data_IF_583169256875
#
_entry.id   IF_583169256875
#
_cell.length_a   1.000
_cell.length_b   1.000
_cell.length_c   1.000
_cell.angle_alpha   90.00
_cell.angle_beta   90.00
_cell.angle_gamma   90.00
#
_symmetry.space_group_name_H-M   'P 1'
#
loop_
_entity.id
_entity.type
_entity.pdbx_description
1 polymer ?
#
# COMPACT_ATOMS: atom_id res chain seq x y z
N UNK A 1 -39.48 -28.73 -56.25
CA UNK A 1 -38.62 -27.95 -56.91
C UNK A 1 -37.75 -27.08 -55.60
N UNK A 2 -36.78 -27.48 -55.40
CA UNK A 2 -35.82 -27.36 -54.09
C UNK A 2 -36.04 -27.70 -52.73
N UNK A 3 -35.29 -29.05 -52.27
CA UNK A 3 -33.80 -28.98 -51.98
C UNK A 3 -33.26 -27.79 -51.42
N UNK A 4 -32.96 -27.90 -49.96
CA UNK A 4 -32.42 -27.42 -49.62
C UNK A 4 -32.23 -28.42 -48.43
N UNK A 5 -31.53 -28.73 -47.59
CA UNK A 5 -30.51 -29.35 -47.02
C UNK A 5 -30.67 -28.83 -45.17
N UNK A 6 -30.82 -30.48 -44.52
CA UNK A 6 -30.24 -30.42 -43.26
C UNK A 6 -28.32 -29.89 -43.08
N UNK A 7 -28.95 -28.87 -42.53
CA UNK A 7 -26.98 -28.13 -42.25
C UNK A 7 -27.04 -28.71 -40.74
N UNK A 8 -25.84 -28.83 -40.32
CA UNK A 8 -25.23 -29.50 -39.25
C UNK A 8 -25.23 -28.85 -38.57
N UNK A 9 -25.87 -29.00 -36.91
CA UNK A 9 -25.62 -28.05 -35.86
C UNK A 9 -24.30 -28.66 -35.39
N UNK A 10 -23.72 -29.11 -35.63
CA UNK A 10 -21.78 -29.46 -35.24
C UNK A 10 -21.41 -28.56 -35.81
N UNK A 11 -21.23 -27.10 -36.66
CA UNK A 11 -20.22 -26.41 -36.94
C UNK A 11 -19.89 -24.87 -36.41
N UNK A 12 -20.93 -24.24 -35.70
CA UNK A 12 -20.42 -23.11 -35.28
C UNK A 12 -20.05 -23.22 -33.28
N UNK A 13 -19.53 -24.01 -33.22
CA UNK A 13 -18.79 -23.82 -32.03
C UNK A 13 -16.76 -24.27 -31.68
N UNK A 14 -16.62 -24.23 -32.99
CA UNK A 14 -15.24 -24.10 -33.13
C UNK A 14 -14.11 -23.16 -34.51
N UNK A 15 -15.26 -21.71 -33.49
CA UNK A 15 -14.35 -20.50 -34.24
C UNK A 15 -12.62 -20.37 -33.31
N UNK A 16 -12.23 -20.54 -33.38
CA UNK A 16 -10.57 -19.92 -33.19
C UNK A 16 -10.01 -19.77 -31.92
N UNK A 17 -9.87 -20.92 -30.85
CA UNK A 17 -8.96 -20.66 -29.56
C UNK A 17 -7.96 -20.41 -29.99
N UNK A 18 -6.93 -20.79 -31.26
CA UNK A 18 -6.07 -20.70 -32.06
C UNK A 18 -5.38 -19.03 -31.85
N UNK A 19 -5.78 -18.01 -32.38
CA UNK A 19 -5.23 -16.82 -32.94
C UNK A 19 -5.02 -15.65 -31.55
N UNK A 20 -5.27 -16.08 -30.33
CA UNK A 20 -4.72 -15.52 -29.27
C UNK A 20 -3.63 -15.64 -28.47
N UNK A 21 -2.48 -16.87 -29.20
CA UNK A 21 -1.58 -16.53 -28.24
C UNK A 21 -0.22 -16.50 -29.07
N UNK A 22 -0.06 -15.19 -29.32
CA UNK A 22 0.76 -14.51 -30.10
C UNK A 22 1.02 -13.21 -29.71
N UNK A 23 0.83 -12.37 -28.47
CA UNK A 23 1.63 -11.16 -28.11
C UNK A 23 2.91 -11.86 -28.39
N UNK A 24 4.15 -11.12 -29.05
CA UNK A 24 5.49 -11.23 -29.52
C UNK A 24 5.57 -10.27 -28.21
N UNK A 25 6.36 -11.43 -27.15
CA UNK A 25 7.14 -10.49 -25.88
C UNK A 25 8.44 -10.11 -26.50
N UNK A 26 8.86 -10.38 -27.58
CA UNK A 26 9.73 -9.86 -27.85
C UNK A 26 10.19 -7.83 -28.19
N UNK A 27 9.09 -7.75 -27.94
CA UNK A 27 8.76 -6.17 -27.96
C UNK A 27 8.44 -5.27 -26.52
N UNK A 28 8.58 -6.11 -25.49
CA UNK A 28 9.01 -5.83 -24.48
C UNK A 28 9.89 -5.12 -24.30
N UNK A 29 9.75 -3.74 -25.07
CA UNK A 29 11.31 -2.85 -25.24
C UNK A 29 11.95 -2.87 -23.52
N UNK A 30 13.47 -2.88 -23.76
CA UNK A 30 14.57 -2.30 -23.02
C UNK A 30 14.16 -0.93 -22.01
N UNK A 31 13.23 -1.43 -21.19
CA UNK A 31 12.70 -0.75 -20.16
C UNK A 31 14.08 -0.77 -19.23
N UNK A 32 15.55 -0.51 -19.41
CA UNK A 32 16.66 -0.07 -18.76
C UNK A 32 16.14 0.46 -17.45
N UNK A 33 15.98 0.16 -16.22
CA UNK A 33 15.34 0.21 -15.03
C UNK A 33 16.07 1.48 -14.75
N UNK A 34 17.80 1.74 -15.03
CA UNK A 34 18.32 2.94 -14.70
C UNK A 34 17.64 4.50 -15.17
N UNK A 35 17.11 3.77 -15.84
CA UNK A 35 15.55 5.58 -16.31
C UNK A 35 14.54 5.72 -15.67
N UNK A 36 14.12 4.65 -14.77
CA UNK A 36 13.33 4.91 -13.59
C UNK A 36 14.17 5.40 -12.68
N UNK A 37 14.19 6.96 -11.93
CA UNK A 37 14.66 7.63 -11.31
C UNK A 37 14.87 6.79 -9.70
N UNK A 38 15.63 6.26 -9.43
CA UNK A 38 15.35 5.54 -7.94
C UNK A 38 14.87 6.40 -7.00
N UNK A 39 13.91 6.07 -6.63
CA UNK A 39 13.38 7.11 -5.78
C UNK A 39 14.43 7.05 -4.52
N UNK A 40 15.50 7.58 -4.69
CA UNK A 40 16.29 8.07 -3.18
C UNK A 40 15.80 9.30 -2.43
N UNK A 41 14.25 9.66 -2.51
CA UNK A 41 13.42 10.57 -1.67
C UNK A 41 12.40 9.53 -0.71
N UNK A 42 12.70 8.91 -0.66
CA UNK A 42 12.13 7.75 -0.23
C UNK A 42 12.30 6.63 0.72
N UNK A 43 13.83 6.63 1.10
CA UNK A 43 14.42 6.15 2.47
C UNK A 43 14.26 6.74 3.67
N UNK A 44 12.77 6.80 3.93
CA UNK A 44 12.56 7.28 5.24
C UNK A 44 12.43 6.05 6.40
N UNK A 45 13.41 6.52 7.08
CA UNK A 45 13.86 5.39 8.69
C UNK A 45 12.59 5.05 9.26
N UNK A 46 12.26 3.51 9.09
CA UNK A 46 11.15 3.45 9.90
C UNK A 46 10.89 3.53 11.52
N UNK A 47 11.93 4.48 11.91
CA UNK A 47 11.93 4.85 13.29
C UNK A 47 11.37 6.22 13.06
N UNK A 48 10.79 7.08 12.02
CA UNK A 48 9.82 8.42 11.81
C UNK A 48 8.38 8.12 12.04
N UNK A 49 7.71 6.57 11.82
CA UNK A 49 6.58 6.63 12.21
C UNK A 49 5.98 5.85 13.45
N UNK A 50 6.63 6.50 14.61
CA UNK A 50 6.33 6.09 16.03
C UNK A 50 5.22 6.70 15.95
N UNK A 51 4.16 5.90 15.83
CA UNK A 51 2.43 7.42 16.18
C UNK A 51 2.63 6.43 17.41
N UNK A 52 2.90 7.69 18.53
CA UNK A 52 2.00 7.44 19.64
C UNK A 52 0.42 7.23 19.71
N UNK A 53 0.04 6.76 19.75
CA UNK A 53 -1.41 6.07 19.63
C UNK A 53 -2.33 7.25 20.81
N UNK A 54 -2.93 8.39 19.70
CA UNK A 54 -3.86 8.75 20.80
C UNK A 54 -5.39 7.83 21.42
N UNK A 55 -5.80 8.12 22.13
CA UNK A 55 -6.71 7.48 23.13
C UNK A 55 -8.20 7.90 21.88
N UNK A 56 -8.18 7.67 20.32
CA UNK A 56 -9.71 7.65 19.48
C UNK A 56 -10.47 7.20 20.03
N UNK A 57 -11.31 8.43 19.74
CA UNK A 57 -12.96 8.46 20.52
C UNK A 57 -14.04 8.45 19.04
N UNK A 58 -13.24 8.40 17.90
CA UNK A 58 -14.04 8.44 16.85
C UNK A 58 -14.08 6.93 16.46
N UNK A 59 -15.63 6.16 16.00
CA UNK A 59 -15.53 4.57 15.76
C UNK A 59 -14.83 4.44 14.42
N UNK A 60 -14.99 5.91 13.56
CA UNK A 60 -14.44 6.17 11.99
C UNK A 60 -13.03 6.19 12.04
N UNK A 61 -12.13 6.66 12.96
CA UNK A 61 -11.02 6.50 12.54
C UNK A 61 -10.49 5.57 12.99
N UNK A 62 -10.99 4.48 14.50
CA UNK A 62 -10.55 3.20 14.95
C UNK A 62 -10.95 2.16 14.40
N UNK A 63 -11.47 1.81 13.49
CA UNK A 63 -11.65 0.92 12.39
C UNK A 63 -10.62 1.44 11.18
N UNK A 64 -10.60 2.57 10.68
CA UNK A 64 -9.91 2.81 10.00
C UNK A 64 -8.13 2.07 10.32
N UNK A 65 -7.39 2.65 11.42
CA UNK A 65 -6.49 2.50 12.51
C UNK A 65 -6.35 1.02 12.83
N UNK A 66 -7.38 0.17 13.14
CA UNK A 66 -7.38 -1.41 13.42
C UNK A 66 -6.50 -1.71 12.03
N UNK A 67 -7.63 -1.22 10.79
CA UNK A 67 -7.53 -1.54 9.19
C UNK A 67 -6.04 -1.47 8.70
N UNK A 68 -5.68 -0.41 9.19
CA UNK A 68 -4.24 0.23 8.60
C UNK A 68 -2.88 -1.05 9.32
N UNK A 69 -3.27 -1.19 10.83
CA UNK A 69 -2.35 -2.52 11.24
C UNK A 69 -2.47 -3.48 10.71
N UNK A 70 -4.12 -4.59 10.10
CA UNK A 70 -3.80 -5.47 9.59
C UNK A 70 -3.15 -5.58 7.90
N UNK A 71 -3.20 -4.61 7.30
CA UNK A 71 -2.37 -4.40 6.11
C UNK A 71 -0.62 -4.28 6.49
N UNK A 72 -0.27 -3.62 7.98
CA UNK A 72 1.11 -3.59 8.05
C UNK A 72 1.67 -4.55 7.96
N UNK A 73 1.05 -5.80 8.68
CA UNK A 73 0.78 -6.75 9.28
C UNK A 73 1.29 -7.65 8.06
N UNK A 74 0.33 -7.67 6.91
CA UNK A 74 0.30 -8.47 5.55
C UNK A 74 1.58 -8.18 4.68
N UNK A 75 2.13 -6.85 4.97
CA UNK A 75 3.22 -6.35 4.31
C UNK A 75 4.73 -7.00 4.86
N UNK A 76 4.64 -7.56 6.23
CA UNK A 76 5.56 -8.16 6.85
C UNK A 76 5.45 -9.53 6.43
N UNK A 77 4.62 -10.18 6.34
CA UNK A 77 4.28 -11.44 5.63
C UNK A 77 4.79 -11.55 4.58
N UNK A 78 4.38 -10.94 3.70
CA UNK A 78 5.01 -10.54 1.89
C UNK A 78 6.43 -11.07 2.14
N UNK A 79 7.27 -9.80 2.99
CA UNK A 79 8.60 -9.88 3.12
C UNK A 79 8.95 -10.63 3.59
N UNK A 80 8.58 -11.55 4.48
CA UNK A 80 8.84 -12.94 5.31
C UNK A 80 9.14 -13.86 4.18
N UNK A 81 7.63 -14.09 3.05
CA UNK A 81 7.78 -14.85 2.11
C UNK A 81 8.57 -14.94 1.24
N UNK A 82 9.19 -13.66 0.55
CA UNK A 82 10.39 -13.30 0.17
C UNK A 82 11.79 -13.71 0.35
N UNK A 83 11.48 -13.68 1.57
CA UNK A 83 12.76 -14.24 2.03
C UNK A 83 12.47 -15.49 2.08
N UNK A 84 11.66 -16.31 2.24
CA UNK A 84 11.62 -18.07 2.13
C UNK A 84 11.59 -18.50 0.37
N UNK A 85 11.18 -17.63 -0.41
CA UNK A 85 11.64 -18.02 -1.91
C UNK A 85 13.03 -17.47 -1.88
N UNK A 86 13.54 -16.65 -1.67
CA UNK A 86 14.79 -16.22 -2.36
C UNK A 86 15.85 -17.28 -1.37
N UNK A 87 15.75 -17.94 -0.09
CA UNK A 87 16.00 -19.11 0.29
C UNK A 87 15.60 -20.77 -0.34
N UNK A 88 14.32 -20.60 -0.87
CA UNK A 88 14.09 -22.10 -1.39
C UNK A 88 15.05 -22.14 -2.46
N UNK A 89 14.87 -20.91 -3.44
CA UNK A 89 16.06 -21.08 -4.63
C UNK A 89 17.21 -20.97 -4.76
N UNK A 90 17.86 -20.39 -3.35
CA UNK A 90 19.46 -21.14 -3.45
C UNK A 90 19.80 -22.65 -2.70
N UNK A 91 18.25 -23.17 -2.27
CA UNK A 91 18.32 -24.28 -1.89
C UNK A 91 18.30 -25.44 -3.37
N UNK A 92 17.15 -25.04 -3.83
CA UNK A 92 17.64 -25.53 -5.60
C UNK A 92 18.39 -25.52 -6.26
N UNK A 93 19.33 -24.18 -5.80
CA UNK A 93 20.59 -23.95 -7.23
C UNK A 93 21.49 -25.15 -6.43
N UNK A 94 21.51 -25.57 -5.08
CA UNK A 94 22.30 -26.67 -4.44
C UNK A 94 22.03 -27.58 -4.35
N UNK A 95 20.75 -27.80 -4.90
CA UNK A 95 20.09 -29.59 -4.87
C UNK A 95 21.00 -30.87 -5.12
N UNK A 96 21.14 -31.57 -4.97
CA UNK A 96 22.21 -32.71 -5.49
C UNK A 96 21.10 -34.34 -6.11
N UNK A 97 20.00 -34.31 -5.75
CA UNK A 97 18.94 -34.85 -6.09
C UNK A 97 17.49 -34.38 -7.21
N UNK A 98 17.55 -34.93 -7.89
CA UNK A 98 16.53 -34.62 -9.04
C UNK A 98 14.83 -34.65 -7.71
N UNK A 99 14.53 -35.49 -6.92
CA UNK A 99 13.50 -35.82 -6.19
C UNK A 99 13.64 -34.19 -5.00
N UNK A 100 14.88 -34.15 -4.42
CA UNK A 100 14.60 -32.89 -3.63
C UNK A 100 14.36 -31.50 -4.62
N UNK A 101 15.00 -30.98 -5.64
CA UNK A 101 15.17 -30.16 -6.68
C UNK A 101 13.35 -30.00 -6.77
N UNK A 102 13.10 -30.94 -6.99
CA UNK A 102 11.50 -30.88 -7.42
C UNK A 102 10.50 -30.71 -5.91
N UNK A 103 10.66 -31.37 -5.43
CA UNK A 103 9.81 -31.00 -4.00
C UNK A 103 10.48 -29.31 -3.27
N UNK A 104 11.68 -28.97 -3.58
CA UNK A 104 11.63 -27.49 -3.24
C UNK A 104 11.39 -26.52 -4.27
N UNK A 105 11.12 -26.98 -5.76
CA UNK A 105 10.66 -26.25 -6.66
C UNK A 105 8.84 -26.49 -6.38
N UNK A 106 8.51 -27.10 -5.86
CA UNK A 106 6.87 -27.37 -5.28
C UNK A 106 6.26 -26.60 -3.91
N UNK A 107 7.57 -26.27 -3.19
CA UNK A 107 7.13 -25.42 -2.04
C UNK A 107 7.57 -24.03 -2.32
N UNK A 108 8.47 -23.63 -3.24
CA UNK A 108 8.53 -22.24 -3.90
C UNK A 108 7.17 -21.87 -4.48
N UNK A 109 7.00 -22.62 -5.73
CA UNK A 109 5.88 -22.18 -6.52
C UNK A 109 4.68 -21.84 -5.07
N UNK A 110 4.84 -23.14 -4.46
CA UNK A 110 3.40 -22.55 -3.53
C UNK A 110 3.39 -21.09 -2.57
N UNK A 111 5.11 -20.71 -2.61
CA UNK A 111 5.03 -19.71 -1.31
C UNK A 111 4.55 -18.38 -2.43
N UNK A 112 5.11 -18.50 -3.88
CA UNK A 112 4.72 -17.83 -4.83
C UNK A 112 3.51 -17.54 -5.01
N UNK A 113 2.36 -18.34 -5.39
CA UNK A 113 1.22 -18.27 -5.16
C UNK A 113 0.51 -17.61 -3.94
N UNK A 114 0.73 -17.58 -2.88
CA UNK A 114 -0.14 -17.30 -1.61
C UNK A 114 0.89 -15.86 -1.41
N UNK A 115 1.96 -15.17 -1.74
CA UNK A 115 2.78 -14.32 -1.78
C UNK A 115 1.65 -13.28 -3.08
N UNK A 116 1.80 -13.98 -4.07
CA UNK A 116 0.45 -13.24 -5.47
C UNK A 116 -0.74 -12.76 -4.73
N UNK A 117 -1.39 -13.62 -4.13
CA UNK A 117 -2.82 -13.14 -3.65
C UNK A 117 -2.90 -12.35 -2.80
N UNK A 118 -1.96 -12.49 -1.73
CA UNK A 118 -1.64 -11.27 -0.58
C UNK A 118 -1.07 -9.94 -0.96
N UNK A 119 -0.39 -9.85 -2.27
CA UNK A 119 0.23 -8.64 -2.53
C UNK A 119 -1.14 -8.04 -3.33
N UNK A 120 -2.33 -9.02 -3.94
CA UNK A 120 -3.33 -8.63 -4.63
C UNK A 120 -4.32 -8.08 -4.04
N UNK A 121 -4.50 -8.40 -2.27
CA UNK A 121 -5.20 -8.20 -1.25
C UNK A 121 -4.80 -7.14 -0.91
N UNK A 122 -3.78 -6.92 -0.65
CA UNK A 122 -3.37 -6.18 0.18
C UNK A 122 -3.60 -5.23 -0.30
N UNK A 123 -2.94 -4.61 -1.93
CA UNK A 123 -3.00 -3.57 -3.15
C UNK A 123 -4.51 -3.36 -2.62
N UNK A 124 -5.42 -3.74 -2.45
CA UNK A 124 -6.98 -3.49 -3.00
C UNK A 124 -7.24 -3.28 -1.21
N UNK A 125 -7.21 -3.02 -0.78
CA UNK A 125 -7.24 -2.99 0.94
C UNK A 125 -6.32 -1.22 1.16
N UNK A 126 -4.86 -1.05 0.60
CA UNK A 126 -4.82 -0.05 0.59
C UNK A 126 -5.73 1.07 -0.01
N UNK A 127 -5.69 1.05 -1.11
CA UNK A 127 -6.73 1.47 -2.48
C UNK A 127 -7.89 1.53 -1.65
N UNK A 128 -8.41 0.71 -0.93
CA UNK A 128 -9.81 0.96 -0.36
C UNK A 128 -9.78 2.17 1.11
N UNK A 129 -8.34 1.84 1.79
CA UNK A 129 -8.41 3.20 2.11
C UNK A 129 -8.27 4.32 2.10
N UNK A 130 -7.76 4.62 0.83
CA UNK A 130 -7.75 5.90 0.24
C UNK A 130 -9.03 6.23 -0.08
N UNK A 131 -9.82 5.14 -1.16
CA UNK A 131 -10.98 5.89 -1.38
C UNK A 131 -11.57 5.98 -0.02
N UNK A 132 -11.67 5.72 0.99
CA UNK A 132 -12.69 5.79 1.63
C UNK A 132 -12.22 7.20 2.82
N UNK A 133 -10.92 7.47 2.36
CA UNK A 133 -10.34 9.79 2.74
C UNK A 133 -11.21 10.26 1.67
N UNK A 134 -11.05 10.16 0.32
CA UNK A 134 -12.02 11.12 -0.34
C UNK A 134 -13.61 10.74 -0.29
N UNK A 135 -14.33 10.09 0.62
CA UNK A 135 -15.82 9.78 0.49
C UNK A 135 -16.36 10.57 2.06
N UNK A 136 -14.98 10.56 2.66
CA UNK A 136 -15.60 10.97 4.38
C UNK A 136 -16.04 12.75 3.99
N UNK A 137 -17.53 12.22 4.79
CA UNK A 137 -18.08 13.64 4.94
C UNK A 137 -17.20 14.88 5.52
N UNK A 138 -16.87 16.15 5.40
CA UNK A 138 -16.10 16.91 6.09
C UNK A 138 -16.52 17.31 7.17
N UNK A 139 -17.39 16.99 7.88
CA UNK A 139 -18.14 17.45 9.29
C UNK A 139 -17.74 16.04 10.33
N UNK A 140 -17.41 14.66 9.84
CA UNK A 140 -17.34 13.86 10.56
C UNK A 140 -15.80 13.35 11.10
N UNK A 141 -14.62 13.86 10.59
CA UNK A 141 -13.58 13.87 11.21
C UNK A 141 -12.83 14.58 11.18
N UNK A 142 -11.94 15.25 12.14
CA UNK A 142 -11.02 15.94 12.56
C UNK A 142 -10.10 16.12 11.91
N UNK A 143 -9.34 17.88 11.34
CA UNK A 143 -8.42 17.67 10.31
C UNK A 143 -6.91 16.83 10.63
N UNK A 144 -6.89 16.94 12.80
CA UNK A 144 -5.73 15.99 13.19
C UNK A 144 -5.99 14.53 12.56
N UNK A 145 -7.13 13.79 12.63
CA UNK A 145 -7.74 12.29 12.06
C UNK A 145 -7.75 12.48 10.15
N UNK A 146 -8.08 13.59 9.72
CA UNK A 146 -7.53 13.08 8.36
C UNK A 146 -6.18 13.61 7.98
N UNK A 147 -5.21 14.20 8.19
CA UNK A 147 -3.72 14.48 8.68
C UNK A 147 -3.04 12.72 9.17
N UNK A 148 -3.39 12.33 10.03
CA UNK A 148 -3.11 11.02 10.51
C UNK A 148 -3.31 10.17 9.19
N UNK A 149 -4.63 9.58 8.94
CA UNK A 149 -4.96 8.60 7.88
C UNK A 149 -4.24 8.85 6.64
N UNK A 150 -4.01 10.18 6.30
CA UNK A 150 -3.29 10.31 5.06
C UNK A 150 -1.72 9.70 5.31
N UNK A 151 -1.25 10.43 6.33
CA UNK A 151 0.47 9.71 6.86
C UNK A 151 0.19 8.33 6.80
N UNK A 152 -0.37 7.70 7.40
CA UNK A 152 -0.99 6.37 7.62
C UNK A 152 -0.68 5.65 6.08
N UNK A 153 -2.04 6.29 5.13
CA UNK A 153 -1.94 5.21 3.23
C UNK A 153 -0.56 5.68 2.81
N UNK A 154 -0.11 6.99 2.91
CA UNK A 154 1.69 7.18 2.31
C UNK A 154 2.34 5.89 2.77
N UNK A 155 2.33 5.94 4.26
CA UNK A 155 3.53 4.83 4.65
C UNK A 155 3.21 3.41 4.44
N UNK A 156 1.91 2.93 4.19
CA UNK A 156 1.49 1.70 3.70
C UNK A 156 2.24 1.55 2.02
N UNK A 157 1.91 2.49 1.23
CA UNK A 157 2.02 2.73 0.15
C UNK A 157 3.31 2.11 -0.35
N UNK A 158 3.93 3.43 0.48
CA UNK A 158 5.42 3.14 0.56
C UNK A 158 6.51 2.10 0.84
N UNK A 159 6.04 1.66 2.30
CA UNK A 159 5.90 -0.02 2.74
C UNK A 159 5.80 -1.19 1.32
N UNK A 160 4.68 -1.06 0.58
CA UNK A 160 4.18 -2.12 -0.24
C UNK A 160 5.52 -2.27 -1.58
N UNK A 161 5.34 -0.80 -2.28
CA UNK A 161 6.42 -0.59 -3.10
C UNK A 161 8.02 -1.05 -2.68
N UNK A 162 8.40 -1.07 -1.62
CA UNK A 162 9.83 -1.59 -1.32
C UNK A 162 9.44 -3.17 -1.19
N UNK A 163 8.35 -3.72 -0.72
CA UNK A 163 7.95 -5.11 -1.03
C UNK A 163 8.17 -5.76 -2.21
N UNK A 164 7.24 -4.48 -3.26
CA UNK A 164 7.92 -5.19 -5.11
C UNK A 164 8.86 -4.83 -5.35
N UNK A 165 9.48 -4.01 -5.05
CA UNK A 165 11.20 -4.02 -5.64
C UNK A 165 11.91 -4.85 -4.69
N UNK A 166 12.07 -5.15 -3.47
CA UNK A 166 12.92 -6.61 -2.74
C UNK A 166 12.30 -7.57 -3.87
N UNK A 167 11.04 -8.29 -4.49
CA UNK A 167 10.67 -9.02 -4.88
C UNK A 167 11.37 -9.09 -5.79
N UNK A 168 10.92 -8.45 -6.98
CA UNK A 168 11.72 -8.00 -8.17
C UNK A 168 13.02 -8.31 -8.15
N UNK A 169 13.81 -7.68 -7.29
CA UNK A 169 15.18 -7.72 -6.67
C UNK A 169 15.86 -8.81 -6.81
N UNK A 170 15.53 -9.79 -6.33
CA UNK A 170 15.03 -10.90 -6.00
C UNK A 170 15.31 -11.94 -7.21
N UNK A 171 13.97 -12.02 -7.86
CA UNK A 171 13.43 -12.41 -8.96
C UNK A 171 14.55 -12.40 -10.19
N UNK A 172 14.92 -11.20 -10.49
CA UNK A 172 15.91 -10.41 -11.38
C UNK A 172 17.47 -12.05 -10.67
N UNK A 173 17.67 -11.73 -9.46
CA UNK A 173 18.92 -12.65 -9.74
C UNK A 173 18.80 -13.67 -9.45
N UNK A 174 17.67 -14.49 -9.22
CA UNK A 174 17.14 -15.88 -9.62
C UNK A 174 17.31 -16.22 -10.88
N UNK A 175 16.80 -15.12 -12.03
CA UNK A 175 16.85 -15.57 -13.08
C UNK A 175 17.95 -14.92 -14.28
N UNK A 176 18.40 -13.97 -13.78
CA UNK A 176 20.13 -14.14 -14.31
C UNK A 176 20.56 -15.61 -13.60
N UNK A 177 20.62 -15.85 -12.78
CA UNK A 177 21.73 -17.45 -12.58
C UNK A 177 21.00 -18.49 -13.45
N UNK A 178 19.56 -18.64 -13.73
CA UNK A 178 19.16 -19.45 -14.35
C UNK A 178 19.46 -19.67 -15.98
N UNK A 179 20.00 -18.45 -16.40
CA UNK A 179 20.06 -18.02 -17.85
C UNK A 179 21.37 -17.88 -17.97
N UNK A 180 22.85 -17.89 -16.90
CA UNK A 180 24.12 -18.45 -16.62
C UNK A 180 23.93 -20.03 -16.48
N UNK A 181 23.11 -20.80 -15.68
CA UNK A 181 22.78 -22.20 -15.66
C UNK A 181 22.85 -22.86 -17.14
N UNK A 182 21.84 -22.18 -18.02
CA UNK A 182 21.30 -22.75 -19.51
C UNK A 182 22.58 -22.24 -20.70
N UNK A 183 23.17 -20.85 -20.31
CA UNK A 183 24.62 -20.84 -21.13
C UNK A 183 25.65 -21.79 -21.26
N UNK A 184 26.03 -22.37 -19.47
CA UNK A 184 27.22 -23.31 -19.00
C UNK A 184 26.30 -24.51 -20.26
N UNK A 185 25.49 -24.97 -19.98
CA UNK A 185 24.78 -26.16 -20.69
C UNK A 185 25.12 -26.28 -21.89
N UNK A 186 24.64 -25.08 -22.28
CA UNK A 186 24.93 -25.31 -23.57
C UNK A 186 25.93 -25.22 -24.44
N UNK A 187 27.07 -24.40 -23.83
CA UNK A 187 28.71 -24.94 -23.91
C UNK A 187 29.44 -26.16 -23.77
N UNK A 188 28.47 -26.50 -23.08
CA UNK A 188 29.07 -28.12 -22.65
C UNK A 188 28.97 -28.89 -24.42
N UNK A 189 28.09 -28.22 -25.30
CA UNK A 189 27.51 -28.85 -26.23
C UNK A 189 27.91 -28.27 -27.35
N UNK A 190 28.37 -27.45 -27.35
CA UNK A 190 29.28 -26.30 -28.02
C UNK A 190 29.62 -25.00 -27.74
N UNK A 191 31.50 -25.82 -27.39
CA UNK A 191 32.15 -24.88 -26.72
C UNK A 191 32.45 -23.60 -27.65
N UNK A 192 32.50 -23.50 -29.10
CA UNK A 192 32.95 -22.35 -30.01
C UNK A 192 31.11 -21.15 -30.34
N UNK A 193 30.80 -21.84 -29.08
CA UNK A 193 29.42 -20.80 -29.47
C UNK A 193 29.57 -19.23 -29.27
N UNK A 194 29.47 -18.55 -30.38
CA UNK A 194 29.09 -16.83 -29.92
C UNK A 194 27.83 -16.44 -28.99
N UNK A 195 28.43 -15.17 -28.45
CA UNK A 195 27.48 -14.73 -27.95
C UNK A 195 25.70 -14.57 -28.30
N UNK A 196 25.49 -13.80 -29.23
CA UNK A 196 24.53 -14.30 -30.47
C UNK A 196 23.67 -15.11 -30.26
N UNK A 197 24.26 -16.12 -30.75
CA UNK A 197 23.83 -17.70 -30.69
C UNK A 197 23.57 -18.29 -29.50
N UNK A 198 24.20 -17.53 -28.22
CA UNK A 198 23.24 -17.97 -27.15
C UNK A 198 21.88 -17.47 -26.42
N UNK A 199 22.04 -15.99 -26.98
CA UNK A 199 21.18 -14.99 -27.03
C UNK A 199 19.57 -15.73 -27.62
N UNK A 200 19.83 -16.18 -29.02
CA UNK A 200 19.00 -17.13 -29.55
C UNK A 200 18.65 -18.05 -28.97
N UNK A 201 19.51 -18.95 -28.51
CA UNK A 201 18.88 -20.23 -27.80
C UNK A 201 18.37 -20.33 -25.99
N UNK A 202 18.35 -18.76 -25.53
CA UNK A 202 18.58 -18.29 -24.20
C UNK A 202 16.64 -17.61 -24.24
N UNK A 203 16.48 -17.27 -25.71
CA UNK A 203 15.28 -16.89 -26.43
C UNK A 203 13.85 -18.21 -26.51
N UNK A 204 14.95 -18.55 -27.70
CA UNK A 204 14.09 -20.01 -27.89
C UNK A 204 14.56 -21.21 -27.59
N UNK A 205 14.58 -22.18 -26.24
CA UNK A 205 15.46 -23.31 -26.39
C UNK A 205 15.04 -24.26 -27.12
N UNK A 206 13.35 -24.86 -27.13
CA UNK A 206 13.18 -25.58 -27.52
C UNK A 206 13.12 -26.11 -29.50
N UNK A 207 13.36 -24.82 -30.04
CA UNK A 207 13.27 -24.89 -31.58
C UNK A 207 14.50 -25.17 -31.83
N UNK A 208 15.55 -25.37 -31.45
CA UNK A 208 17.16 -26.15 -31.64
C UNK A 208 17.22 -27.42 -32.48
N UNK A 209 17.43 -27.56 -33.71
CA UNK A 209 17.16 -29.10 -34.57
C UNK A 209 18.75 -29.63 -33.18
N UNK A 210 19.26 -28.65 -32.56
CA UNK A 210 20.38 -29.66 -31.93
C UNK A 210 20.67 -30.70 -30.86
N UNK A 211 19.18 -30.97 -30.00
CA UNK A 211 19.70 -31.84 -29.33
C UNK A 211 19.27 -33.01 -30.02
N UNK A 212 18.74 -33.27 -31.29
CA UNK A 212 18.29 -34.31 -32.03
C UNK A 212 19.48 -34.86 -32.24
N UNK A 213 20.66 -34.23 -32.81
CA UNK A 213 21.69 -34.46 -33.71
C UNK A 213 22.84 -34.54 -33.01
N UNK A 214 22.79 -34.64 -31.85
CA UNK A 214 24.25 -35.47 -31.33
C UNK A 214 24.34 -37.06 -30.82
N UNK A 215 24.62 -37.30 -31.89
CA UNK A 215 25.22 -38.84 -32.60
C UNK A 215 26.17 -39.60 -30.73
N UNK A 216 26.04 -38.85 -30.25
CA UNK A 216 27.47 -39.49 -29.02
C UNK A 216 26.72 -40.25 -27.88
N UNK A 217 25.64 -39.52 -27.33
CA UNK A 217 24.80 -40.84 -26.13
C UNK A 217 23.50 -40.33 -26.41
N UNK A 218 22.67 -40.73 -26.85
CA UNK A 218 20.67 -40.52 -26.96
C UNK A 218 20.61 -40.43 -25.53
N UNK A 219 21.19 -41.03 -24.40
CA UNK A 219 20.66 -41.20 -22.85
C UNK A 219 20.81 -39.72 -22.40
N UNK A 220 22.33 -39.14 -22.92
CA UNK A 220 22.61 -37.93 -21.88
C UNK A 220 22.04 -36.61 -22.93
N UNK A 221 22.03 -36.97 -23.82
CA UNK A 221 20.93 -36.11 -24.80
C UNK A 221 19.53 -35.42 -24.21
N UNK A 222 18.78 -37.14 -24.10
CA UNK A 222 17.71 -36.62 -23.37
C UNK A 222 17.54 -36.02 -21.90
N UNK A 223 18.45 -36.43 -21.12
CA UNK A 223 18.19 -35.44 -20.05
C UNK A 223 18.72 -34.30 -19.99
N UNK A 224 19.52 -33.68 -20.79
CA UNK A 224 19.91 -32.33 -21.14
C UNK A 224 18.99 -31.79 -21.45
N UNK A 225 18.26 -31.89 -22.47
CA UNK A 225 16.49 -31.31 -23.29
C UNK A 225 15.76 -31.14 -21.86
N UNK A 226 15.65 -31.93 -21.70
CA UNK A 226 14.53 -32.05 -20.33
C UNK A 226 14.94 -31.07 -19.23
N UNK A 227 16.48 -30.79 -19.02
CA UNK A 227 16.67 -29.81 -17.62
C UNK A 227 16.49 -28.36 -18.03
N UNK A 228 16.85 -28.62 -19.97
CA UNK A 228 16.87 -27.27 -20.49
C UNK A 228 15.48 -26.59 -20.46
N UNK A 229 14.16 -28.12 -20.76
CA UNK A 229 12.70 -27.38 -20.62
C UNK A 229 12.56 -26.92 -19.42
N UNK A 230 12.67 -27.54 -18.48
CA UNK A 230 12.51 -26.93 -17.07
C UNK A 230 13.12 -25.96 -16.85
N UNK A 231 13.92 -25.21 -17.07
CA UNK A 231 14.47 -24.42 -16.77
C UNK A 231 13.99 -22.82 -17.60
N UNK A 232 13.65 -22.68 -18.78
CA UNK A 232 12.94 -22.18 -19.92
C UNK A 232 11.55 -22.04 -19.11
N UNK A 233 11.18 -23.02 -18.57
CA UNK A 233 9.74 -23.06 -18.19
C UNK A 233 10.02 -22.01 -16.50
N UNK A 234 11.02 -22.52 -16.20
CA UNK A 234 11.30 -21.76 -14.80
C UNK A 234 11.21 -19.82 -15.27
N UNK A 235 12.41 -19.68 -16.02
CA UNK A 235 12.58 -18.24 -16.69
C UNK A 235 11.24 -17.62 -17.12
N UNK A 236 10.30 -18.32 -17.80
CA UNK A 236 9.06 -17.77 -18.16
C UNK A 236 7.82 -17.37 -16.99
N UNK A 237 8.47 -18.47 -15.76
CA UNK A 237 7.40 -18.13 -14.75
C UNK A 237 8.02 -16.85 -13.57
N UNK A 238 9.50 -16.96 -13.52
CA UNK A 238 9.82 -15.34 -13.19
C UNK A 238 9.55 -14.22 -13.91
N UNK A 239 9.50 -14.05 -15.41
CA UNK A 239 9.32 -13.14 -16.25
C UNK A 239 7.94 -12.91 -15.77
N UNK A 240 7.24 -13.58 -15.79
CA UNK A 240 5.43 -13.55 -15.82
C UNK A 240 5.66 -12.61 -14.25
N UNK A 241 5.92 -13.14 -13.20
CA UNK A 241 6.00 -13.12 -11.61
C UNK A 241 6.31 -11.34 -12.02
N UNK A 242 8.06 -10.69 -12.68
CA UNK A 242 8.29 -9.73 -12.64
C UNK A 242 7.12 -8.85 -13.41
N UNK A 243 6.66 -9.31 -14.55
CA UNK A 243 5.48 -8.52 -15.36
C UNK A 243 4.27 -8.27 -13.99
N UNK A 244 3.64 -9.12 -13.29
CA UNK A 244 2.48 -8.69 -12.46
C UNK A 244 3.17 -7.81 -11.41
N UNK A 245 4.70 -7.88 -11.04
CA UNK A 245 4.95 -6.98 -9.81
C UNK A 245 4.88 -5.55 -10.53
N UNK A 246 5.25 -4.89 -11.59
CA UNK A 246 5.28 -3.80 -12.53
C UNK A 246 3.60 -3.56 -12.45
N UNK A 247 2.80 -4.34 -13.17
CA UNK A 247 1.11 -3.84 -12.87
C UNK A 247 1.08 -3.59 -11.61
N UNK A 248 1.15 -4.11 -10.23
CA UNK A 248 0.82 -3.96 -8.95
C UNK A 248 1.83 -2.35 -8.64
N UNK A 249 2.55 -2.31 -9.11
CA UNK A 249 3.41 -1.09 -8.81
C UNK A 249 2.74 0.33 -9.41
N UNK A 250 2.90 0.12 -10.50
CA UNK A 250 1.68 1.04 -11.17
C UNK A 250 0.79 1.54 -10.85
N UNK A 251 -0.46 0.39 -10.15
CA UNK A 251 -1.57 0.61 -9.87
C UNK A 251 -1.78 1.47 -8.57
N UNK A 252 -0.14 1.65 -8.28
CA UNK A 252 -0.53 2.14 -6.50
C UNK A 252 0.15 3.30 -7.11
N UNK A 253 1.08 4.17 -7.74
CA UNK A 253 1.77 4.84 -7.68
C UNK A 253 0.26 5.79 -8.62
N UNK A 254 -0.55 5.12 -9.69
CA UNK A 254 -1.41 6.80 -10.47
C UNK A 254 -1.92 7.17 -9.43
N UNK A 255 -2.53 7.02 -8.29
CA UNK A 255 -3.58 7.81 -7.69
C UNK A 255 -2.49 8.66 -6.20
N UNK A 256 -1.10 8.58 -6.67
CA UNK A 256 -0.54 9.85 -5.43
C UNK A 256 -0.45 11.69 -6.22
N UNK A 257 -0.94 12.03 -7.70
CA UNK A 257 -0.74 13.07 -8.34
C UNK A 257 -1.99 13.53 -7.92
N UNK A 258 -3.33 12.89 -7.78
CA UNK A 258 -4.88 13.39 -7.82
C UNK A 258 -4.99 14.29 -6.70
N UNK A 259 -3.95 14.42 -5.89
CA UNK A 259 -4.38 14.44 -4.40
C UNK A 259 -3.86 16.34 -4.09
N UNK A 260 -3.40 17.16 -4.74
CA UNK A 260 -2.82 18.35 -4.69
C UNK A 260 -3.75 19.06 -4.76
N UNK A 261 -5.00 18.68 -5.18
CA UNK A 261 -5.68 20.24 -5.62
C UNK A 261 -7.14 20.47 -4.57
N UNK A 262 -7.16 19.34 -3.28
CA UNK A 262 -7.89 19.13 -2.26
C UNK A 262 -7.95 20.01 -1.37
N UNK A 263 -6.63 20.50 -0.79
CA UNK A 263 -5.86 21.38 0.43
C UNK A 263 -6.32 22.75 0.69
N UNK A 264 -6.86 22.99 -0.43
CA UNK A 264 -7.33 24.81 -0.46
C UNK A 264 -8.73 25.35 0.32
N UNK A 265 -9.32 24.43 0.76
CA UNK A 265 -10.89 24.64 1.10
C UNK A 265 -10.67 24.52 2.75
N UNK A 266 -9.98 23.50 3.52
CA UNK A 266 -10.33 23.44 4.83
C UNK A 266 -9.29 24.16 5.38
N UNK A 267 -8.35 24.60 4.85
CA UNK A 267 -7.36 25.66 6.12
C UNK A 267 -8.31 26.99 5.86
N UNK A 268 -9.01 27.78 5.42
CA UNK A 268 -9.63 28.82 5.43
C UNK A 268 -11.06 28.77 6.09
N UNK A 269 -11.40 27.56 6.63
CA UNK A 269 -12.63 27.02 7.02
C UNK A 269 -12.08 27.30 8.88
N UNK A 270 -10.40 25.88 8.73
CA UNK A 270 -10.09 25.86 10.06
C UNK A 270 -9.56 27.26 10.47
N UNK A 271 -8.76 27.45 9.46
CA UNK A 271 -8.22 28.69 10.18
C UNK A 271 -9.26 29.57 11.40
N UNK A 272 -10.12 29.65 10.35
CA UNK A 272 -11.43 30.68 11.15
C UNK A 272 -12.09 29.68 12.29
N UNK A 273 -12.11 28.38 12.08
CA UNK A 273 -12.83 27.59 13.51
C UNK A 273 -11.56 27.62 15.05
N UNK A 274 -9.91 27.95 14.15
CA UNK A 274 -8.77 27.82 15.23
C UNK A 274 -9.14 29.38 15.98
N UNK A 275 -8.83 30.16 14.99
CA UNK A 275 -9.10 31.49 15.17
C UNK A 275 -9.88 32.12 16.20
N UNK A 276 -11.58 31.37 15.61
CA UNK A 276 -12.61 31.62 16.69
C UNK A 276 -12.68 30.98 17.84
N UNK A 277 -11.89 29.71 17.87
CA UNK A 277 -11.73 29.14 19.33
C UNK A 277 -10.95 29.81 20.25
N UNK A 278 -9.62 30.43 19.47
CA UNK A 278 -8.53 31.27 20.45
C UNK A 278 -9.09 32.32 20.51
N UNK A 279 -9.95 33.00 19.67
CA UNK A 279 -10.45 34.12 20.28
C UNK A 279 -12.13 34.14 21.31
N UNK A 280 -12.48 32.62 21.22
CA UNK A 280 -13.28 32.56 22.23
C UNK A 280 -12.60 32.22 23.39
N UNK A 281 -11.56 31.56 23.47
CA UNK A 281 -10.96 31.33 24.58
C UNK A 281 -10.48 32.82 25.00
N UNK A 282 -10.30 33.90 24.52
CA UNK A 282 -10.03 34.82 25.42
C UNK A 282 -10.80 35.89 25.27
N UNK A 283 -12.18 35.14 25.04
CA UNK A 283 -13.71 35.91 25.33
C UNK A 283 -13.87 35.29 26.43
N UNK A 284 -13.46 33.73 26.69
CA UNK A 284 -14.06 32.98 27.64
C UNK A 284 -13.18 33.25 28.87
N UNK A 285 -11.85 33.54 28.97
CA UNK A 285 -11.15 34.24 30.07
C UNK A 285 -11.80 35.38 30.38
N UNK A 286 -11.84 36.68 29.50
CA UNK A 286 -12.36 37.76 29.89
C UNK A 286 -13.75 37.50 30.45
N UNK A 287 -14.57 36.09 30.71
CA UNK A 287 -15.52 35.84 31.48
C UNK A 287 -15.47 35.41 32.62
N UNK A 288 -14.59 34.65 33.08
CA UNK A 288 -14.45 34.24 34.44
C UNK A 288 -13.56 35.23 35.19
N UNK A 289 -13.13 36.38 34.39
CA UNK A 289 -13.21 37.85 35.52
C UNK A 289 -14.19 38.81 35.96
N UNK A 290 -15.47 38.65 35.01
CA UNK A 290 -16.24 39.42 35.50
C UNK A 290 -17.32 38.98 36.45
N UNK A 291 -17.26 37.98 36.72
CA UNK A 291 -18.46 36.85 37.62
C UNK A 291 -17.82 36.86 38.82
N UNK A 292 -16.70 37.65 39.07
CA UNK A 292 -15.46 37.33 40.93
C UNK A 292 -16.42 39.29 41.35
N UNK A 293 -16.73 40.03 40.59
CA UNK A 293 -17.03 41.09 40.54
C UNK A 293 -18.43 41.55 41.44
N UNK A 294 -19.62 40.64 40.76
CA UNK A 294 -20.67 40.66 41.14
C UNK A 294 -21.28 40.44 42.76
N UNK A 295 -20.34 39.61 43.28
CA UNK A 295 -20.80 39.28 44.74
C UNK A 295 -20.25 40.51 45.95
N UNK A 296 -19.62 41.52 45.51
CA UNK A 296 -19.00 42.39 46.42
C UNK A 296 -20.33 43.74 46.11
N UNK A 297 -20.84 43.71 45.27
CA UNK A 297 -22.07 45.16 44.98
C UNK A 297 -22.74 44.75 45.97
N UNK A 298 -23.33 43.00 45.90
CA UNK A 298 -24.90 42.71 46.67
C UNK A 298 -24.49 43.53 47.88
N UNK A 299 -23.55 43.60 49.00
CA UNK A 299 -23.20 43.29 50.16
C UNK A 299 -23.32 45.58 50.43
N UNK A 300 -22.89 46.08 49.34
CA UNK A 300 -22.90 47.22 49.42
C UNK A 300 -24.30 48.00 49.01
N UNK A 301 -24.94 47.23 48.31
CA UNK A 301 -26.59 47.94 48.24
C UNK A 301 -27.16 47.63 49.53
N UNK A 302 -26.89 46.29 50.12
CA UNK A 302 -27.50 46.07 51.45
C UNK A 302 -27.39 46.53 52.46
N UNK A 303 -26.07 47.10 53.00
CA UNK A 303 -25.74 48.02 53.83
C UNK A 303 -26.32 49.90 53.72
N UNK A 304 -26.08 49.99 52.64
CA UNK A 304 -26.68 51.70 52.02
C UNK A 304 -28.53 51.14 52.38
N UNK A 305 -29.28 50.15 52.14
CA UNK A 305 -30.91 50.49 52.44
C UNK A 305 -30.56 50.06 54.03
N UNK A 306 -30.26 49.32 54.73
CA UNK A 306 -29.99 49.18 56.02
C UNK A 306 -29.32 50.75 57.02
N UNK A 307 -28.76 51.40 56.31
CA UNK A 307 -28.48 52.91 56.70
C UNK A 307 -29.71 53.80 56.35
N UNK A 308 -30.49 53.34 55.09
CA UNK A 308 -31.26 54.61 55.18
C UNK A 308 -32.88 54.10 55.83
N UNK A 309 -32.81 52.72 56.28
CA UNK A 309 -33.76 52.51 57.19
C UNK A 309 -33.85 52.96 58.51
N UNK A 310 -32.29 53.07 59.26
CA UNK A 310 -31.87 53.92 60.42
C UNK A 310 -32.17 55.27 60.62
N UNK A 311 -32.12 55.71 59.60
CA UNK A 311 -32.14 56.99 59.52
C UNK A 311 -33.71 57.87 59.34
N UNK A 312 -34.35 56.54 58.82
CA UNK A 312 -36.03 56.71 58.84
C UNK A 312 -36.80 56.50 60.52
N UNK A 313 -36.20 55.65 60.89
CA UNK A 313 -36.34 54.89 62.38
C UNK A 313 -36.08 56.68 63.23
N UNK A 314 -35.18 56.84 63.04
CA UNK A 314 -34.41 57.91 64.01
C UNK A 314 -35.07 59.44 63.97
N UNK A 315 -35.63 59.59 62.37
CA UNK A 315 -36.43 60.72 62.49
C UNK A 315 -37.69 60.51 62.74
N UNK A 316 -38.50 59.52 62.55
CA UNK A 316 -39.57 58.83 63.24
C UNK A 316 -39.71 59.01 65.01
N UNK A 317 -38.58 58.50 65.78
CA UNK A 317 -38.15 59.10 67.02
C UNK A 317 -38.20 60.24 67.48
N UNK A 318 -37.35 61.20 66.46
CA UNK A 318 -37.03 62.55 66.97
C UNK A 318 -38.32 63.32 66.38
N UNK A 319 -39.60 63.07 65.87
CA UNK A 319 -40.49 63.36 65.57
C UNK A 319 -41.63 63.43 66.93
N UNK A 320 -41.43 61.65 67.08
CA UNK A 320 -42.36 61.24 68.33
C UNK A 320 -41.83 62.35 70.00
N UNK A 321 -40.40 62.48 69.72
CA UNK A 321 -40.02 63.09 71.14
C UNK A 321 -40.05 64.21 70.98
N UNK A 322 -39.86 65.25 69.78
CA UNK A 322 -40.10 66.13 69.57
C UNK A 322 -42.01 66.79 69.89
N UNK A 323 -42.45 65.90 69.82
CA UNK A 323 -44.40 65.78 70.15
C UNK A 323 -44.87 65.52 71.63
N UNK A 324 -43.70 64.71 72.27
CA UNK A 324 -43.96 64.73 73.81
C UNK A 324 -42.92 65.88 74.10
N UNK A 325 -42.77 66.60 73.81
CA UNK A 325 -41.97 68.21 74.61
C UNK A 325 -42.65 69.57 74.36
N UNK A 326 -43.38 69.19 73.56
CA UNK A 326 -45.29 70.47 73.60
C UNK A 326 -46.24 69.58 74.49
#
# INVERSE_FOLDING_TARGET
MQEIHNMDISETHNMDVSETHNMDVSETHNMDISDVQPLQQFVHNDDQYQIDIPNFTNPVTKSFISESWLIEKDLDVILSNISNIQSTQTQIAIATSKRQENSLISTRDSIMDTTRNLLNDTKNRIKTLELQDLRISRNSITWEDFELRKQRVTHLKEKFVTCLQTYRKIENIYMKQQKERLTRQYKIVYPDAIDEEIDEYLKNPTDQPVFLSSRRSIIDSKNVLEEVNKRHHDIKKIEQTISELLVLFEEIQLQVELQDEIIISITDEVKTVEVTTREAKVELEKVEEVNKSSRKLKWLCALFTLILFGIIILIVILITKNKMNH
#
